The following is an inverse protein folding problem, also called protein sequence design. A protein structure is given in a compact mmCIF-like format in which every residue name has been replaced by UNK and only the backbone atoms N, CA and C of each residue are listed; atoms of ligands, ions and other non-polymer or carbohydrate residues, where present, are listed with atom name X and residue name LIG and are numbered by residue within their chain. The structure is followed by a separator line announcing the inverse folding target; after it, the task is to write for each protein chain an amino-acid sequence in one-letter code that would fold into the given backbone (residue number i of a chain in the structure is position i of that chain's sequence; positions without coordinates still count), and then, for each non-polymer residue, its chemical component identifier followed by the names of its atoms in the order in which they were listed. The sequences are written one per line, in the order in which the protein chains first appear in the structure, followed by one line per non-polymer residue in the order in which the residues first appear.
data_IF_620612082600
#
_entry.id   IF_620612082600
#
_cell.length_a   1.000
_cell.length_b   1.000
_cell.length_c   1.000
_cell.angle_alpha   90.00
_cell.angle_beta   90.00
_cell.angle_gamma   90.00
#
_symmetry.space_group_name_H-M   'P 1'
#
loop_
_entity.id
_entity.type
_entity.pdbx_description
1 polymer ?
#
# COMPACT_ATOMS: atom_id res chain seq x y z
N UNK A 1 -6.19 17.32 36.16
CA UNK A 1 -5.94 16.99 34.56
C UNK A 1 -4.83 16.71 34.55
N UNK A 2 -4.17 15.22 34.82
CA UNK A 2 -2.64 15.14 34.41
C UNK A 2 -2.59 15.31 33.03
N UNK A 3 -1.08 16.01 32.73
CA UNK A 3 -1.03 16.43 31.57
C UNK A 3 0.50 14.98 31.00
N UNK A 4 -0.66 13.65 30.19
CA UNK A 4 0.55 12.80 29.83
C UNK A 4 0.96 13.00 28.79
N UNK A 5 2.36 13.93 29.16
CA UNK A 5 3.74 13.87 28.56
C UNK A 5 4.55 12.45 27.90
N UNK A 6 3.73 12.12 26.38
CA UNK A 6 4.30 10.92 26.38
C UNK A 6 5.88 11.05 25.76
N UNK A 7 6.92 10.94 26.46
CA UNK A 7 8.40 11.05 26.38
C UNK A 7 8.36 9.79 25.20
N UNK A 8 8.35 9.80 24.38
CA UNK A 8 8.82 9.35 23.11
C UNK A 8 10.21 8.99 23.10
N UNK A 9 10.90 7.63 23.55
CA UNK A 9 11.91 7.27 23.49
C UNK A 9 12.99 7.29 21.76
N UNK A 10 13.94 7.88 21.91
CA UNK A 10 14.77 8.11 20.58
C UNK A 10 14.80 7.46 19.72
N UNK A 11 14.43 5.87 20.11
CA UNK A 11 14.39 4.49 19.35
C UNK A 11 12.95 4.45 18.45
N UNK A 12 12.25 4.98 18.95
CA UNK A 12 10.72 5.46 18.55
C UNK A 12 10.67 6.50 17.67
N UNK A 13 11.21 7.34 18.34
CA UNK A 13 11.23 8.43 16.95
C UNK A 13 12.38 8.39 15.91
N UNK A 14 13.39 7.75 15.60
CA UNK A 14 14.11 7.07 14.38
C UNK A 14 13.05 6.13 13.66
N UNK A 15 12.53 4.98 14.32
CA UNK A 15 11.99 4.14 13.54
C UNK A 15 10.36 4.58 12.87
N UNK A 16 9.79 5.97 13.64
CA UNK A 16 8.95 6.66 12.55
C UNK A 16 9.06 7.36 11.55
N UNK A 17 10.36 8.23 11.63
CA UNK A 17 11.47 9.00 10.44
C UNK A 17 11.67 7.72 9.73
N UNK A 18 11.78 6.77 10.12
CA UNK A 18 12.33 5.72 9.14
C UNK A 18 10.95 5.37 8.23
N UNK A 19 9.93 5.09 8.81
CA UNK A 19 8.50 4.51 8.44
C UNK A 19 7.93 5.56 7.89
N UNK A 20 8.06 6.55 7.89
CA UNK A 20 7.25 7.65 7.07
C UNK A 20 8.66 7.70 5.64
N UNK A 21 9.93 7.90 5.68
CA UNK A 21 10.25 7.62 4.67
C UNK A 21 10.08 7.02 3.58
N UNK A 22 10.20 5.44 4.27
CA UNK A 22 9.90 4.73 3.32
C UNK A 22 8.39 4.36 2.87
N UNK A 23 7.36 5.10 3.46
CA UNK A 23 6.16 5.18 3.31
C UNK A 23 6.13 6.57 2.31
N UNK A 24 6.50 7.75 2.14
CA UNK A 24 6.38 8.74 1.37
C UNK A 24 6.77 8.63 -0.26
N UNK A 25 8.31 7.45 -0.03
CA UNK A 25 8.98 6.85 -1.08
C UNK A 25 7.82 6.30 -2.21
N UNK A 26 7.95 4.63 -1.16
CA UNK A 26 6.74 3.93 -1.96
C UNK A 26 5.51 4.50 -2.53
N UNK A 27 5.14 5.53 -2.10
CA UNK A 27 3.76 5.69 -2.20
C UNK A 27 3.57 6.76 -3.64
N UNK A 28 4.81 8.06 -3.23
CA UNK A 28 4.90 8.93 -4.53
C UNK A 28 5.71 8.09 -5.74
N UNK A 29 6.04 6.98 -5.89
CA UNK A 29 6.59 6.25 -6.75
C UNK A 29 5.22 5.39 -7.67
N UNK A 30 4.17 4.99 -6.53
CA UNK A 30 2.96 4.40 -7.03
C UNK A 30 1.87 5.18 -7.56
N UNK A 31 1.64 6.07 -7.03
CA UNK A 31 0.95 7.76 -7.35
C UNK A 31 1.57 8.17 -8.72
N UNK A 32 2.68 8.40 -9.16
CA UNK A 32 3.01 8.89 -10.21
C UNK A 32 3.04 7.39 -10.90
N UNK A 33 3.42 6.37 -11.20
CA UNK A 33 2.48 5.48 -12.31
C UNK A 33 0.75 5.19 -11.99
N UNK A 34 -0.14 5.61 -10.93
CA UNK A 34 -1.26 5.43 -10.89
C UNK A 34 -2.23 6.27 -10.60
N UNK A 35 -2.13 7.54 -11.13
CA UNK A 35 -2.40 9.37 -10.51
C UNK A 35 -3.83 9.04 -10.21
N UNK A 36 -4.62 8.25 -10.71
CA UNK A 36 -6.34 8.27 -10.56
C UNK A 36 -6.72 7.18 -9.54
N UNK A 37 -5.87 6.62 -8.49
CA UNK A 37 -6.06 6.13 -7.54
C UNK A 37 -5.17 5.96 -6.42
N UNK A 38 -6.68 5.68 -5.49
CA UNK A 38 -6.31 6.00 -3.85
C UNK A 38 -5.01 4.57 -3.62
N UNK A 39 -4.36 4.90 -2.89
CA UNK A 39 -3.11 4.06 -2.53
C UNK A 39 -2.76 4.48 -1.05
N UNK A 40 -2.71 3.30 -0.42
CA UNK A 40 -2.20 3.03 0.93
C UNK A 40 -0.89 2.23 1.36
N UNK A 41 0.04 2.63 1.89
CA UNK A 41 0.81 2.29 2.41
C UNK A 41 1.24 2.06 3.29
N UNK A 42 1.19 0.84 3.97
CA UNK A 42 1.45 0.62 5.94
C UNK A 42 3.20 0.18 5.87
N UNK A 43 3.57 0.68 6.96
CA UNK A 43 5.14 0.17 7.00
C UNK A 43 5.64 -0.31 7.74
N UNK A 44 5.93 -1.23 8.13
CA UNK A 44 6.52 -2.11 9.33
C UNK A 44 7.98 -2.07 9.78
N UNK A 45 8.34 -1.06 10.24
CA UNK A 45 10.56 -1.00 9.98
C UNK A 45 10.48 -2.24 11.03
N UNK A 46 10.12 -2.82 11.26
CA UNK A 46 10.69 -3.84 12.43
C UNK A 46 10.80 -5.15 11.90
N UNK A 47 9.45 -5.25 11.21
CA UNK A 47 8.91 -6.30 10.54
C UNK A 47 9.72 -6.25 9.26
N UNK A 48 10.66 -5.09 8.97
CA UNK A 48 11.23 -4.59 7.47
C UNK A 48 9.97 -5.14 6.22
N UNK A 49 8.91 -4.74 6.15
CA UNK A 49 7.88 -4.96 5.25
C UNK A 49 7.26 -3.54 5.18
N UNK A 50 6.44 -3.42 3.98
CA UNK A 50 5.86 -2.49 3.70
C UNK A 50 3.92 -3.50 2.96
N UNK A 51 3.08 -2.86 2.71
CA UNK A 51 1.64 -3.40 2.33
C UNK A 51 1.15 -2.52 1.52
N UNK A 52 1.46 -2.60 0.60
CA UNK A 52 0.10 -1.74 -0.61
C UNK A 52 -0.68 -2.07 -0.43
N UNK A 53 -2.65 -1.66 -0.68
CA UNK A 53 -3.29 -1.88 -0.79
C UNK A 53 -3.88 -0.81 -1.59
N UNK A 54 -5.09 -0.49 -2.15
CA UNK A 54 -6.11 0.26 -3.01
C UNK A 54 -7.00 -0.01 -1.97
N UNK A 55 -7.62 0.72 -1.10
CA UNK A 55 -8.93 1.32 -0.79
C UNK A 55 -10.15 1.37 -1.30
N UNK A 56 -10.01 1.63 -3.11
CA UNK A 56 -11.13 1.51 -4.17
C UNK A 56 -11.57 0.20 -4.51
N UNK A 57 -10.52 -0.67 -4.33
CA UNK A 57 -10.49 -1.89 -4.88
C UNK A 57 -10.79 -3.01 -3.67
N UNK A 58 -9.98 -3.12 -2.27
CA UNK A 58 -10.01 -3.84 -1.19
C UNK A 58 -9.31 -3.15 -0.55
N UNK A 59 -9.93 -3.43 1.07
CA UNK A 59 -9.37 -2.81 1.87
C UNK A 59 -8.75 -4.08 2.49
N UNK A 60 -8.73 -5.39 2.42
CA UNK A 60 -8.27 -7.14 2.73
C UNK A 60 -6.84 -7.45 2.41
N UNK A 61 -7.11 -7.09 0.93
CA UNK A 61 -6.11 -7.48 -0.30
C UNK A 61 -5.33 -6.37 -0.34
N UNK A 62 -3.59 -6.68 0.32
CA UNK A 62 -2.73 -6.07 -0.54
C UNK A 62 -1.46 -6.74 -0.66
N UNK A 63 -0.29 -6.05 -1.42
CA UNK A 63 0.72 -6.55 -1.44
C UNK A 63 1.85 -6.13 -0.71
N UNK A 64 2.53 -7.26 -0.53
CA UNK A 64 3.44 -6.97 1.22
C UNK A 64 5.27 -6.65 0.22
N UNK A 65 5.61 -6.16 0.23
CA UNK A 65 6.91 -5.74 -0.21
C UNK A 65 7.69 -5.59 1.00
N UNK A 66 9.45 -5.98 0.65
CA UNK A 66 10.53 -6.53 1.76
C UNK A 66 11.06 -4.70 1.71
N UNK A 67 11.57 -3.93 3.03
CA UNK A 67 11.86 -3.10 2.88
C UNK A 67 13.48 -3.52 2.43
N UNK A 68 13.95 -2.58 1.43
CA UNK A 68 15.31 -2.70 1.05
C UNK A 68 16.29 -1.59 1.42
N UNK A 69 17.63 -1.58 1.17
CA UNK A 69 18.25 -0.14 1.65
C UNK A 69 18.88 0.55 0.14
N UNK A 70 18.09 -0.25 -0.99
CA UNK A 70 18.41 0.19 -2.69
C UNK A 70 16.89 0.52 -2.67
N UNK A 71 16.42 1.76 -2.37
CA UNK A 71 15.30 3.00 -3.34
C UNK A 71 14.51 2.72 -4.76
N UNK A 72 15.73 2.67 -5.24
CA UNK A 72 15.36 2.86 -7.09
C UNK A 72 14.68 1.13 -6.70
N UNK A 73 15.31 -0.11 -6.38
CA UNK A 73 14.75 -1.38 -6.26
C UNK A 73 13.21 -1.62 -5.67
N UNK A 74 13.66 -0.65 -4.36
CA UNK A 74 11.95 -0.84 -3.85
C UNK A 74 10.65 0.04 -4.15
N UNK A 75 11.05 1.13 -5.13
CA UNK A 75 10.10 1.70 -6.08
C UNK A 75 9.86 1.17 -7.17
N UNK A 76 10.47 0.38 -7.56
CA UNK A 76 10.30 -0.73 -8.94
C UNK A 76 9.42 -1.23 -8.62
N UNK A 77 9.87 -2.58 -7.74
CA UNK A 77 8.99 -3.70 -6.82
C UNK A 77 7.64 -3.45 -6.42
N UNK A 78 7.49 -1.94 -6.10
CA UNK A 78 6.77 -1.33 -5.37
C UNK A 78 5.43 -1.01 -6.37
N UNK A 79 5.41 -0.19 -7.46
CA UNK A 79 5.15 -0.01 -8.60
C UNK A 79 4.64 -1.36 -9.42
N UNK A 80 4.95 -2.32 -10.07
CA UNK A 80 5.27 -3.65 -10.80
C UNK A 80 3.86 -4.46 -9.40
N UNK A 81 3.85 -4.67 -8.54
CA UNK A 81 3.24 -5.04 -6.94
C UNK A 81 1.59 -4.59 -7.12
N UNK A 82 1.65 -3.16 -7.41
CA UNK A 82 0.40 -2.17 -6.95
C UNK A 82 -0.21 -2.75 -8.89
N UNK A 83 1.01 -2.73 -9.92
CA UNK A 83 0.42 -3.27 -11.01
C UNK A 83 -0.36 -4.64 -11.25
N UNK A 84 -0.01 -5.32 -10.15
CA UNK A 84 -0.04 -7.01 -10.65
C UNK A 84 -1.86 -6.85 -9.16
N UNK A 85 -1.63 -6.09 -8.54
CA UNK A 85 -2.80 -6.27 -7.67
C UNK A 85 -3.84 -5.29 -8.17
N UNK A 86 -3.65 -4.33 -9.65
CA UNK A 86 -4.90 -3.98 -10.43
C UNK A 86 -5.26 -5.25 -11.26
N UNK A 87 -4.30 -5.79 -11.90
CA UNK A 87 -4.75 -7.35 -12.66
C UNK A 87 -5.34 -7.80 -12.09
N UNK A 88 -4.91 -8.67 -11.19
CA UNK A 88 -5.66 -9.42 -10.23
C UNK A 88 -7.17 -8.80 -9.86
N UNK A 89 -7.75 -7.85 -9.99
CA UNK A 89 -9.20 -7.64 -10.00
C UNK A 89 -9.39 -6.63 -11.12
N UNK A 90 -9.26 -7.41 -12.52
CA UNK A 90 -9.24 -6.99 -13.53
C UNK A 90 -9.43 -5.30 -13.35
N UNK A 91 -8.50 -4.16 -12.98
CA UNK A 91 -8.74 -2.90 -13.11
C UNK A 91 -7.83 -2.30 -14.03
N UNK A 92 -7.98 -1.54 -14.53
CA UNK A 92 -7.41 -0.88 -15.66
C UNK A 92 -6.76 -0.18 -15.29
N UNK A 93 -5.09 0.07 -15.48
CA UNK A 93 -4.01 0.55 -14.73
C UNK A 93 -3.80 2.32 -15.65
N UNK A 94 -4.65 2.37 -16.40
CA UNK A 94 -4.53 4.04 -16.86
C UNK A 94 -5.93 4.66 -16.49
N UNK A 95 -7.20 4.24 -16.63
CA UNK A 95 -8.39 4.61 -16.65
C UNK A 95 -8.95 4.82 -14.50
N UNK A 96 -8.14 3.68 -14.50
CA UNK A 96 -8.62 3.60 -13.35
C UNK A 96 -10.31 3.54 -12.58
N UNK A 97 -10.57 3.02 -13.74
CA UNK A 97 -12.52 2.97 -13.83
C UNK A 97 -12.93 1.18 -12.84
N UNK A 98 -13.32 1.62 -11.89
CA UNK A 98 -14.03 0.60 -10.96
C UNK A 98 -15.19 0.45 -10.95
N UNK A 99 -15.81 0.83 -11.88
CA UNK A 99 -17.30 0.79 -12.29
C UNK A 99 -17.67 -0.46 -12.66
N UNK A 100 -16.33 -1.72 -13.03
CA UNK A 100 -17.27 -2.65 -13.41
C UNK A 100 -16.65 -3.92 -12.40
N UNK A 101 -16.28 -3.19 -10.74
CA UNK A 101 -15.90 -4.02 -10.03
C UNK A 101 -17.18 -4.43 -9.39
N UNK A 102 -17.75 -5.94 -9.54
CA UNK A 102 -18.83 -6.13 -8.67
C UNK A 102 -18.61 -6.19 -7.14
N UNK A 103 -19.39 -5.83 -6.06
CA UNK A 103 -19.24 -5.69 -4.52
C UNK A 103 -20.51 -6.36 -3.64
N UNK A 104 -19.34 -6.54 -2.23
CA UNK A 104 -20.58 -7.23 -1.65
C UNK A 104 -21.03 -6.40 -0.95
N UNK A 105 -22.40 -6.93 -0.19
CA UNK A 105 -23.01 -5.83 0.82
C UNK A 105 -22.25 -4.94 1.78
N UNK A 106 -20.76 -5.36 1.48
CA UNK A 106 -19.89 -4.48 2.73
C UNK A 106 -18.96 -3.55 2.03
N UNK A 107 -19.11 -3.92 0.40
CA UNK A 107 -18.20 -2.36 -0.65
C UNK A 107 -17.22 -3.19 -1.15
N UNK A 108 -16.47 -4.48 -0.70
CA UNK A 108 -15.71 -5.02 -1.20
C UNK A 108 -15.46 -5.58 -2.88
N UNK A 109 -14.59 -5.55 -2.92
CA UNK A 109 -14.59 -5.76 -4.93
C UNK A 109 -14.77 -7.55 -4.91
N UNK A 110 -15.66 -7.58 -5.11
CA UNK A 110 -15.72 -9.51 -5.38
C UNK A 110 -15.57 -9.59 -7.48
N UNK A 111 -14.12 -10.51 -7.19
CA UNK A 111 -13.74 -11.22 -7.99
C UNK A 111 -11.88 -10.55 -8.20
N UNK A 112 -11.42 -10.84 -6.88
CA UNK A 112 -9.82 -11.16 -7.37
C UNK A 112 -10.36 -12.53 -8.09
N UNK A 113 -9.11 -12.18 -9.02
CA UNK A 113 -9.13 -13.71 -9.87
C UNK A 113 -8.60 -14.80 -8.57
N UNK A 114 -9.38 -14.87 -7.94
CA UNK A 114 -9.13 -16.54 -7.12
C UNK A 114 -8.72 -17.35 -8.20
N UNK A 115 -7.46 -17.57 -8.68
CA UNK A 115 -6.96 -19.38 -8.74
C UNK A 115 -7.90 -20.03 -7.96
N UNK A 116 -8.90 -20.78 -7.66
CA UNK A 116 -9.64 -21.69 -7.25
C UNK A 116 -8.73 -22.57 -6.03
N UNK A 117 -8.29 -22.89 -5.12
CA UNK A 117 -7.32 -23.61 -4.75
C UNK A 117 -8.61 -23.88 -3.39
#
# INVERSE_FOLDING_TARGET
MENVVQVYNETDMSQAVRSRRARNTIGHAIGRAYKNMPWHVDVNIEGGIATITCPKISVKHGMVIHLTRDIESMERKAVQLAGELLERFNVNRTTGNFGYLKRNIAGEALGAAAGEQ
#
